data_IF_113681575563
#
_entry.id   IF_113681575563
#
_cell.length_a   1.000
_cell.length_b   1.000
_cell.length_c   1.000
_cell.angle_alpha   90.00
_cell.angle_beta   90.00
_cell.angle_gamma   90.00
#
_symmetry.space_group_name_H-M   'P 1'
#
loop_
_entity.id
_entity.type
_entity.pdbx_description
1 polymer ?
#
# COMPACT_ATOMS: atom_id res chain seq x y z
N UNK A 1 4.91 7.20 -25.15
CA UNK A 1 5.32 5.86 -24.47
C UNK A 1 4.11 4.96 -23.80
N UNK A 2 4.50 3.65 -24.25
CA UNK A 2 3.15 2.72 -23.86
C UNK A 2 3.76 2.51 -22.48
N UNK A 3 2.95 2.41 -21.77
CA UNK A 3 3.15 1.57 -20.03
C UNK A 3 2.66 0.32 -19.82
N UNK A 4 3.03 -0.80 -20.00
CA UNK A 4 2.86 -2.04 -19.18
C UNK A 4 2.50 -2.14 -17.98
N UNK A 5 1.67 -3.00 -17.51
CA UNK A 5 1.38 -3.21 -16.33
C UNK A 5 1.48 -4.63 -15.56
N UNK A 6 2.44 -4.95 -14.49
CA UNK A 6 2.62 -6.32 -14.26
C UNK A 6 1.43 -7.15 -14.07
N UNK A 7 1.09 -8.51 -13.47
CA UNK A 7 0.28 -9.04 -12.76
C UNK A 7 0.00 -8.49 -11.36
N UNK A 8 -0.87 -8.28 -10.70
CA UNK A 8 -1.28 -7.70 -9.38
C UNK A 8 -0.63 -9.11 -8.31
N UNK A 9 0.36 -8.94 -7.34
CA UNK A 9 0.89 -9.61 -6.40
C UNK A 9 0.18 -9.38 -5.54
N UNK A 10 -0.24 -10.03 -4.73
CA UNK A 10 -0.87 -9.74 -2.74
C UNK A 10 0.84 -10.35 -1.99
N UNK A 11 0.82 -8.45 -1.70
CA UNK A 11 2.10 -8.44 -0.60
C UNK A 11 1.84 -8.08 0.79
N UNK A 12 0.78 -8.31 0.97
CA UNK A 12 0.00 -8.49 2.64
C UNK A 12 -1.31 -8.64 2.89
N UNK A 13 -1.69 -9.36 4.01
CA UNK A 13 -3.45 -9.39 4.51
C UNK A 13 -3.25 -9.01 5.85
N UNK A 14 -4.43 -8.89 6.55
CA UNK A 14 -4.59 -8.25 8.02
C UNK A 14 -5.81 -8.87 8.02
N UNK A 15 -5.85 -9.64 9.23
CA UNK A 15 -7.43 -9.53 10.19
C UNK A 15 -8.01 -8.90 11.05
N UNK A 16 -8.65 -8.06 11.66
CA UNK A 16 -9.16 -8.04 13.04
C UNK A 16 -7.78 -6.75 13.88
N UNK A 17 -7.23 -6.04 12.53
CA UNK A 17 -6.51 -4.66 12.99
C UNK A 17 -7.07 -4.14 14.06
N UNK A 18 -6.80 -3.79 15.14
CA UNK A 18 -7.33 -2.88 16.38
C UNK A 18 -7.24 -1.78 15.99
N UNK A 19 -8.18 -0.47 16.57
CA UNK A 19 -7.87 0.85 16.65
C UNK A 19 -6.26 1.09 17.20
N UNK A 20 -5.72 2.02 16.75
CA UNK A 20 -4.48 2.48 16.84
C UNK A 20 -3.53 1.42 16.79
N UNK A 21 -3.56 0.48 16.13
CA UNK A 21 -2.34 -0.49 15.68
C UNK A 21 -2.29 -0.38 14.14
N UNK A 22 -1.21 -0.91 13.52
CA UNK A 22 -0.23 -0.73 12.59
C UNK A 22 0.05 -1.74 11.99
N UNK A 23 -0.14 -2.27 10.59
CA UNK A 23 0.22 -3.62 9.75
C UNK A 23 1.46 -2.86 8.81
N UNK A 24 2.59 -3.93 8.32
CA UNK A 24 2.92 -4.02 7.76
C UNK A 24 3.30 -5.08 6.08
N UNK A 25 3.00 -4.37 5.25
CA UNK A 25 3.20 -5.54 3.96
C UNK A 25 4.46 -6.48 3.93
N UNK A 26 4.08 -7.63 3.72
CA UNK A 26 5.82 -7.74 2.92
C UNK A 26 6.72 -6.64 1.91
N UNK A 27 7.53 -7.11 1.67
CA UNK A 27 8.12 -6.18 0.70
C UNK A 27 7.97 -6.61 -0.75
N UNK A 28 7.68 -5.49 -2.03
CA UNK A 28 7.49 -5.89 -3.22
C UNK A 28 8.84 -5.15 -3.83
N UNK A 29 9.76 -6.12 -4.94
CA UNK A 29 10.60 -5.96 -6.00
C UNK A 29 10.06 -5.09 -7.00
N UNK A 30 10.02 -3.76 -7.00
CA UNK A 30 10.02 -2.89 -8.19
C UNK A 30 11.13 -2.52 -8.85
N UNK A 31 12.44 -2.67 -8.68
CA UNK A 31 13.79 -2.46 -9.09
C UNK A 31 13.68 -2.40 -10.77
N UNK A 32 12.63 -3.14 -11.28
CA UNK A 32 12.34 -2.67 -13.15
C UNK A 32 11.36 -2.01 -12.99
N UNK A 33 10.85 -1.18 -12.47
CA UNK A 33 9.69 -0.39 -12.49
C UNK A 33 9.81 0.49 -12.79
N UNK A 34 8.74 2.24 -13.58
CA UNK A 34 8.84 3.49 -13.30
C UNK A 34 8.00 3.67 -12.24
N UNK A 35 6.75 2.99 -12.07
CA UNK A 35 5.76 3.33 -11.13
C UNK A 35 4.86 1.94 -10.85
N UNK A 36 4.33 2.49 -9.41
CA UNK A 36 3.73 1.08 -8.74
C UNK A 36 2.14 1.47 -8.70
N UNK A 37 1.03 0.51 -9.10
CA UNK A 37 -0.06 0.33 -8.98
C UNK A 37 -0.31 -0.80 -7.63
N UNK A 38 -0.56 -0.14 -6.30
CA UNK A 38 -1.52 -0.34 -5.59
C UNK A 38 -3.04 -0.50 -5.14
N UNK A 39 -2.94 -1.72 -4.86
CA UNK A 39 -4.65 -1.99 -4.37
C UNK A 39 -4.86 -2.05 -3.58
N UNK A 40 -5.30 -2.04 -2.19
CA UNK A 40 -5.85 -1.95 -1.04
C UNK A 40 -7.33 -2.17 -0.83
N UNK A 41 -7.52 -3.39 -0.54
CA UNK A 41 -9.40 -3.54 -0.12
C UNK A 41 -8.69 -3.81 1.09
N UNK A 42 -10.34 -3.07 2.15
CA UNK A 42 -10.26 -2.61 2.76
C UNK A 42 -11.97 -3.28 3.36
N UNK A 43 -12.02 -4.08 4.87
CA UNK A 43 -13.21 -4.31 5.24
C UNK A 43 -13.37 -3.46 6.49
N UNK A 44 -14.10 -3.15 6.67
CA UNK A 44 -14.29 -2.84 8.30
C UNK A 44 -15.75 -3.49 8.99
N UNK A 45 -15.09 -4.06 10.16
CA UNK A 45 -16.34 -5.27 10.82
C UNK A 45 -17.17 -4.07 11.77
N UNK A 46 -17.29 -2.89 11.01
CA UNK A 46 -18.92 -2.44 11.32
C UNK A 46 -18.78 -0.49 10.97
N UNK A 47 -19.27 0.56 11.24
CA UNK A 47 -19.19 1.70 10.81
C UNK A 47 -17.95 2.43 11.53
N UNK A 48 -17.41 2.90 10.80
CA UNK A 48 -16.04 3.67 11.00
C UNK A 48 -16.43 4.96 11.26
N UNK A 49 -15.78 5.22 13.01
CA UNK A 49 -15.86 6.84 13.16
C UNK A 49 -14.62 7.25 12.99
N UNK A 50 -13.51 7.14 12.23
CA UNK A 50 -12.10 7.64 11.96
C UNK A 50 -12.02 7.52 10.59
N UNK A 51 -10.27 7.91 10.36
CA UNK A 51 -9.73 7.31 9.27
C UNK A 51 -8.86 6.31 9.19
N UNK A 52 -7.86 5.67 8.31
CA UNK A 52 -7.38 5.06 7.54
C UNK A 52 -5.92 5.79 7.36
N UNK A 53 -4.61 5.53 7.93
CA UNK A 53 -3.43 5.89 7.18
C UNK A 53 -3.06 4.94 6.85
N UNK A 54 -2.39 5.20 5.10
CA UNK A 54 -1.72 4.30 4.00
C UNK A 54 -0.52 4.97 3.86
N UNK A 55 0.60 4.02 4.17
CA UNK A 55 1.82 4.74 3.99
C UNK A 55 2.84 3.98 3.35
N UNK A 56 3.64 4.41 1.97
CA UNK A 56 4.55 3.51 1.15
C UNK A 56 5.86 3.84 1.35
N UNK A 57 6.73 2.52 1.91
CA UNK A 57 8.20 3.42 2.20
C UNK A 57 8.56 2.79 1.10
N UNK A 58 9.54 3.03 0.74
CA UNK A 58 10.83 3.37 -0.28
C UNK A 58 11.96 2.29 0.82
N UNK A 59 12.80 0.97 0.33
CA UNK A 59 13.86 0.77 0.49
C UNK A 59 14.99 0.67 -0.24
N UNK A 60 16.49 0.80 -0.18
CA UNK A 60 17.72 0.50 -1.43
C UNK A 60 18.01 -0.92 -0.66
N UNK A 61 17.92 -1.62 0.17
CA UNK A 61 18.37 -2.59 0.76
C UNK A 61 17.63 -3.32 0.99
N UNK A 62 16.43 -3.48 1.29
CA UNK A 62 15.15 -4.21 1.94
C UNK A 62 15.48 -4.23 3.41
N UNK A 63 15.86 -3.50 3.83
CA UNK A 63 16.54 -3.85 5.32
C UNK A 63 16.46 -2.28 6.13
N UNK A 64 16.47 -1.27 5.21
CA UNK A 64 16.65 0.31 5.42
C UNK A 64 15.69 0.71 4.84
N UNK A 65 14.28 0.97 5.92
CA UNK A 65 13.48 1.74 4.99
C UNK A 65 13.39 3.17 5.45
N UNK A 66 12.80 3.73 4.77
CA UNK A 66 13.26 5.75 4.75
C UNK A 66 12.55 5.76 5.64
N UNK A 67 12.54 6.91 6.44
CA UNK A 67 11.48 7.71 7.56
C UNK A 67 10.62 8.36 6.70
N UNK A 68 10.95 8.73 5.77
CA UNK A 68 10.16 9.70 4.70
C UNK A 68 9.11 8.67 3.55
N UNK A 69 8.12 8.47 3.71
CA UNK A 69 7.26 7.34 2.94
C UNK A 69 7.45 8.33 1.44
N UNK A 70 7.22 7.75 0.52
CA UNK A 70 7.47 7.55 -1.01
C UNK A 70 6.28 8.56 -0.99
N UNK A 71 5.21 7.99 -0.33
CA UNK A 71 3.25 8.63 -0.62
C UNK A 71 2.68 7.88 0.74
N UNK A 72 1.95 9.03 0.61
CA UNK A 72 0.93 9.00 1.79
C UNK A 72 -0.23 8.98 1.46
N UNK A 73 -1.18 8.58 2.07
CA UNK A 73 -2.69 9.10 2.30
C UNK A 73 -3.45 8.58 3.42
N UNK A 74 -4.67 9.58 3.85
CA UNK A 74 -5.49 8.92 4.81
C UNK A 74 -6.80 9.43 4.23
N UNK A 75 -7.39 8.01 4.32
CA UNK A 75 -8.77 8.29 3.76
C UNK A 75 -9.83 8.17 5.53
N UNK A 76 -10.79 8.40 5.18
CA UNK A 76 -12.15 8.16 5.81
C UNK A 76 -13.47 7.45 5.12
N UNK A 77 -12.84 5.88 5.06
CA UNK A 77 -14.09 5.14 4.59
C UNK A 77 -15.23 4.99 5.42
N UNK A 78 -16.01 4.26 4.83
CA UNK A 78 -17.34 3.87 5.56
C UNK A 78 -17.40 2.18 4.99
N UNK A 79 -17.67 1.01 5.69
CA UNK A 79 -17.93 0.00 5.06
C UNK A 79 -16.93 -0.75 4.31
N UNK A 80 -17.35 -1.63 3.34
CA UNK A 80 -16.51 -2.09 2.46
C UNK A 80 -16.06 -1.43 1.30
N UNK A 81 -14.68 -0.97 1.10
CA UNK A 81 -14.43 0.20 0.14
C UNK A 81 -12.78 -0.73 -0.24
N UNK A 82 -12.74 -0.58 -1.59
CA UNK A 82 -11.14 -0.80 -2.39
C UNK A 82 -10.54 0.63 -2.79
N UNK A 83 -9.53 0.92 -2.58
CA UNK A 83 -9.17 1.78 -2.69
C UNK A 83 -7.74 1.86 -3.72
N UNK A 84 -7.27 2.25 -5.05
CA UNK A 84 -6.79 2.12 -5.52
C UNK A 84 -5.80 3.20 -6.13
N UNK A 85 -4.65 2.98 -6.21
CA UNK A 85 -3.18 3.95 -6.23
C UNK A 85 -2.23 3.96 -7.02
N UNK A 86 -1.94 4.59 -7.47
CA UNK A 86 -1.11 4.86 -8.84
C UNK A 86 0.30 5.67 -8.06
N UNK A 87 1.35 5.43 -7.17
CA UNK A 87 2.51 5.42 -7.08
C UNK A 87 3.23 5.53 -8.80
N UNK A 88 3.78 7.20 -8.66
CA UNK A 88 4.39 7.04 -9.93
C UNK A 88 6.15 7.64 -9.79
N UNK A 89 7.01 7.86 -10.66
CA UNK A 89 8.32 7.92 -10.20
C UNK A 89 8.87 7.52 -9.04
N UNK A 90 9.09 6.12 -9.27
CA UNK A 90 9.79 5.38 -8.09
C UNK A 90 11.18 5.18 -8.47
N UNK A 91 11.28 6.14 -9.71
CA UNK A 91 12.75 5.38 -10.21
C UNK A 91 14.40 5.01 -9.22
N UNK A 92 14.50 3.95 -8.73
CA UNK A 92 15.89 4.54 -8.19
C UNK A 92 15.50 3.63 -6.68
N UNK A 93 14.45 3.14 -6.75
CA UNK A 93 14.07 2.08 -5.25
C UNK A 93 13.64 0.80 -6.04
N UNK A 94 14.44 -0.13 -5.13
CA UNK A 94 14.38 -1.49 -5.62
C UNK A 94 13.32 -2.05 -4.77
N UNK A 95 12.84 -1.44 -3.43
CA UNK A 95 11.65 -2.33 -3.22
C UNK A 95 11.67 -1.32 -2.27
N UNK A 96 9.73 -1.61 -2.13
CA UNK A 96 8.83 -0.75 -1.42
C UNK A 96 7.91 -1.79 -0.71
N UNK A 97 7.04 -1.28 0.59
CA UNK A 97 6.65 -1.86 1.45
C UNK A 97 4.88 -0.82 1.70
N UNK A 98 4.10 -1.55 2.09
CA UNK A 98 2.82 -0.55 2.98
C UNK A 98 2.20 -0.86 4.09
N UNK A 99 2.75 0.18 4.71
CA UNK A 99 2.27 0.50 6.06
C UNK A 99 1.08 0.65 6.21
N UNK A 100 -0.03 0.22 7.02
CA UNK A 100 -1.60 0.68 7.02
C UNK A 100 -1.51 1.14 8.58
N UNK A 101 -2.04 2.03 9.30
CA UNK A 101 -2.39 2.61 10.76
C UNK A 101 -4.12 2.52 10.82
N UNK A 102 -4.44 2.18 11.71
CA UNK A 102 -5.93 1.85 11.57
C UNK A 102 -5.79 3.38 12.92
N UNK A 103 -6.84 4.32 12.45
CA UNK A 103 -7.22 4.74 13.63
C UNK A 103 -8.90 5.56 13.13
N UNK A 104 -9.58 4.55 12.78
CA UNK A 104 -10.89 4.03 12.47
C UNK A 104 -11.80 3.84 13.88
N UNK A 105 -11.55 3.68 14.59
CA UNK A 105 -12.01 3.37 16.05
C UNK A 105 -12.82 2.32 15.80
N UNK A 106 -12.43 1.12 15.39
CA UNK A 106 -13.33 -0.13 14.72
C UNK A 106 -11.87 -1.03 13.91
N UNK A 107 -12.42 -2.20 14.05
CA UNK A 107 -11.41 -2.94 14.13
C UNK A 107 -11.18 -3.36 12.36
N UNK A 108 -10.52 -3.34 11.56
CA UNK A 108 -10.09 -3.70 10.66
C UNK A 108 -9.40 -5.02 9.55
N UNK A 109 -9.80 -5.54 8.50
CA UNK A 109 -9.51 -6.42 7.99
C UNK A 109 -9.17 -6.07 6.56
N UNK A 110 -8.07 -6.43 5.81
CA UNK A 110 -7.38 -5.95 4.57
C UNK A 110 -6.63 -6.69 3.51
N UNK A 111 -6.74 -6.89 2.46
CA UNK A 111 -5.52 -7.55 1.82
C UNK A 111 -5.14 -5.95 0.26
N UNK A 112 -3.42 -6.52 0.97
CA UNK A 112 -2.35 -5.37 -0.16
C UNK A 112 -2.22 -6.39 -1.39
N UNK A 113 -2.25 -5.49 -2.45
CA UNK A 113 -2.26 -5.98 -3.57
C UNK A 113 -1.44 -5.05 -4.28
N UNK A 114 -0.40 -5.28 -4.85
CA UNK A 114 1.08 -4.34 -5.51
C UNK A 114 1.31 -5.42 -6.86
N UNK A 115 1.39 -4.27 -7.95
CA UNK A 115 1.67 -4.30 -9.22
C UNK A 115 2.53 -3.13 -9.88
N UNK A 116 3.41 -3.56 -10.48
CA UNK A 116 4.92 -2.92 -10.96
C UNK A 116 4.44 -2.22 -12.48
N UNK A 117 4.73 -1.04 -12.71
CA UNK A 117 4.20 -0.80 -14.41
C UNK A 117 5.77 -0.20 -14.74
N UNK A 118 6.22 -0.32 -15.94
CA UNK A 118 7.11 -0.38 -16.91
C UNK A 118 7.06 0.22 -18.01
N UNK A 119 8.19 1.20 -18.61
CA UNK A 119 7.72 1.61 -20.05
C UNK A 119 8.20 0.85 -21.09
N UNK A 120 7.40 0.62 -22.05
CA UNK A 120 7.95 -0.26 -23.04
C UNK A 120 8.66 0.64 -23.97
N UNK A 121 9.78 0.44 -24.52
CA UNK A 121 10.65 1.12 -25.85
C UNK A 121 10.60 0.39 -26.70
#
# INVERSE_FOLDING_TARGET
MAVSKTSKTQIGSFSSLADGASYLSNSFDVSDGVAIGLEISLNFGGTPSGSVKIQVLGSLDNTTWSDKPLWESTETLSGDTELVYNIENITGIPYVLVKIDNNSGVTLDGTINASKAYVIL
#
